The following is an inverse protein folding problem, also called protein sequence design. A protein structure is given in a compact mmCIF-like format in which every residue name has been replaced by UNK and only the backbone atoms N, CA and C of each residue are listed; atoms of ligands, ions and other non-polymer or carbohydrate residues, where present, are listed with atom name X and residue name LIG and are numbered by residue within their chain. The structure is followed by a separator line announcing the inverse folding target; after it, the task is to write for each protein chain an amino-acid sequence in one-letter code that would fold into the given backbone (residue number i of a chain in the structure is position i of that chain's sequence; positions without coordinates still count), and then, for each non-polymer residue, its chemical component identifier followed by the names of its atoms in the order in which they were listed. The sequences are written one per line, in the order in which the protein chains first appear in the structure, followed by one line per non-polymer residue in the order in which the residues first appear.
data_IF_218464380929
#
_entry.id   IF_218464380929
#
_cell.length_a   1.000
_cell.length_b   1.000
_cell.length_c   1.000
_cell.angle_alpha   90.00
_cell.angle_beta   90.00
_cell.angle_gamma   90.00
#
_symmetry.space_group_name_H-M   'P 1'
#
loop_
_entity.id
_entity.type
_entity.pdbx_description
1 polymer ?
#
# COMPACT_ATOMS: atom_id res chain seq x y z
N UNK A 1 -5.46 -4.97 -6.96
CA UNK A 1 -3.80 -4.63 -7.25
C UNK A 1 -3.57 -3.17 -7.08
N UNK A 2 -2.85 -2.47 -6.03
CA UNK A 2 -2.28 -1.05 -5.88
C UNK A 2 -0.59 -1.16 -6.04
N UNK A 3 -0.35 0.09 -6.34
CA UNK A 3 1.15 0.24 -5.93
C UNK A 3 1.17 0.58 -4.41
N UNK A 4 2.02 0.15 -3.57
CA UNK A 4 3.19 0.93 -2.80
C UNK A 4 4.13 1.75 -2.75
N UNK A 5 3.54 3.08 -2.78
CA UNK A 5 3.81 4.51 -2.45
C UNK A 5 4.74 5.31 -1.74
N UNK A 6 4.87 4.92 -0.77
CA UNK A 6 4.90 4.91 1.31
C UNK A 6 6.72 5.26 1.17
N UNK A 7 7.54 3.81 0.73
CA UNK A 7 8.54 3.56 0.58
C UNK A 7 9.47 4.03 0.18
N UNK A 8 9.64 4.79 -0.57
CA UNK A 8 10.79 6.18 -0.54
C UNK A 8 10.54 7.42 -0.19
N UNK A 9 11.59 8.49 -0.61
CA UNK A 9 11.39 9.47 0.52
C UNK A 9 10.42 10.63 0.36
N UNK A 10 10.36 11.35 1.50
CA UNK A 10 9.06 12.14 1.51
C UNK A 10 9.25 13.50 0.48
N UNK A 11 7.53 13.36 -0.59
CA UNK A 11 8.03 14.16 -1.34
C UNK A 11 8.30 15.89 -1.26
N UNK A 12 8.58 16.21 -2.42
CA UNK A 12 9.02 18.13 -1.98
C UNK A 12 7.42 18.79 -2.07
N UNK A 13 6.75 18.43 -2.84
CA UNK A 13 5.20 19.33 -3.37
C UNK A 13 3.98 18.06 -2.34
N UNK A 14 3.20 19.65 -1.93
CA UNK A 14 2.36 19.43 -1.49
C UNK A 14 1.66 18.46 -1.65
N UNK A 15 0.95 18.17 -2.94
CA UNK A 15 0.24 17.91 -3.68
C UNK A 15 0.50 15.95 -3.62
N UNK A 16 1.71 16.00 -3.80
CA UNK A 16 2.68 14.88 -3.64
C UNK A 16 2.44 14.13 -2.68
N UNK A 17 2.31 14.93 -1.10
CA UNK A 17 2.27 14.24 -0.07
C UNK A 17 1.05 13.66 0.15
N UNK A 18 0.02 14.30 -0.21
CA UNK A 18 -1.28 14.23 -0.10
C UNK A 18 -1.86 12.80 -0.62
N UNK A 19 -1.51 12.70 -1.92
CA UNK A 19 -1.35 11.77 -2.83
C UNK A 19 -0.80 10.66 -1.78
N UNK A 20 0.20 10.41 -1.70
CA UNK A 20 0.73 9.27 -0.53
C UNK A 20 0.40 8.96 0.64
N UNK A 21 -0.01 10.07 1.23
CA UNK A 21 -0.75 9.68 2.51
C UNK A 21 -2.50 9.56 2.35
N UNK A 22 -3.39 9.43 1.56
CA UNK A 22 -4.01 9.48 0.83
C UNK A 22 -4.39 7.94 0.55
N UNK A 23 -3.27 7.59 -0.48
CA UNK A 23 -3.03 6.49 -1.14
C UNK A 23 -2.93 5.23 0.16
N UNK A 24 -1.86 4.95 1.26
CA UNK A 24 -1.85 4.78 2.42
C UNK A 24 -2.95 4.65 3.15
N UNK A 25 -3.59 5.46 3.25
CA UNK A 25 -5.20 5.24 4.15
C UNK A 25 -5.69 4.73 3.48
N UNK A 26 -6.34 4.83 2.10
CA UNK A 26 -6.99 3.96 0.72
C UNK A 26 -6.37 2.20 1.22
N UNK A 27 -5.54 2.39 0.61
CA UNK A 27 -4.46 0.54 1.06
C UNK A 27 -4.88 0.54 2.60
N UNK A 28 -4.97 0.73 3.59
CA UNK A 28 -5.11 0.32 4.73
C UNK A 28 -6.97 -0.12 4.80
N UNK A 29 -7.97 1.09 4.51
CA UNK A 29 -9.41 0.44 4.57
C UNK A 29 -9.55 -0.35 3.63
N UNK A 30 -9.11 -0.71 2.52
CA UNK A 30 -9.24 -2.28 1.26
C UNK A 30 -8.27 -3.26 2.16
N UNK A 31 -7.30 -3.00 2.75
CA UNK A 31 -6.54 -3.95 3.40
C UNK A 31 -7.42 -4.63 4.50
N UNK A 32 -7.97 -3.81 5.47
CA UNK A 32 -8.57 -3.89 6.34
C UNK A 32 -10.23 -5.16 6.27
N UNK A 33 -10.63 -4.70 4.79
CA UNK A 33 -11.96 -5.22 4.19
C UNK A 33 -11.64 -7.18 3.26
N UNK A 34 -10.60 -6.78 2.95
CA UNK A 34 -9.58 -7.72 2.16
C UNK A 34 -10.04 -9.20 2.65
N UNK A 35 -10.04 -10.31 2.36
CA UNK A 35 -9.49 -12.10 3.15
C UNK A 35 -7.84 -12.36 2.89
N UNK A 36 -7.65 -11.48 1.61
CA UNK A 36 -5.94 -11.70 1.69
C UNK A 36 -5.11 -10.78 1.07
N UNK A 37 -4.17 -10.41 1.44
CA UNK A 37 -3.38 -9.00 1.03
C UNK A 37 -1.77 -9.63 0.82
N UNK A 38 -1.08 -9.62 -0.65
CA UNK A 38 0.00 -9.65 -0.96
C UNK A 38 0.64 -8.31 -0.99
N UNK A 39 1.96 -8.88 -0.80
CA UNK A 39 3.18 -7.77 -1.13
C UNK A 39 3.93 -8.16 -2.00
N UNK A 40 4.14 -7.40 -3.62
CA UNK A 40 4.65 -8.58 -4.61
C UNK A 40 5.89 -7.24 -4.71
N UNK A 41 6.93 -8.27 -4.25
CA UNK A 41 8.43 -7.45 -4.65
C UNK A 41 9.67 -8.49 -5.62
N UNK A 42 9.99 -7.80 -6.06
CA UNK A 42 10.72 -8.55 -7.50
C UNK A 42 10.24 -9.95 -8.45
N UNK A 43 8.83 -9.90 -8.14
CA UNK A 43 7.88 -11.36 -8.91
C UNK A 43 7.86 -11.69 -8.05
N UNK A 44 8.61 -11.82 -6.39
CA UNK A 44 7.57 -12.80 -5.55
C UNK A 44 6.81 -12.23 -4.51
N UNK A 45 5.48 -13.19 -3.99
CA UNK A 45 4.62 -12.70 -3.11
C UNK A 45 5.23 -12.90 -1.99
N UNK A 46 4.72 -12.05 -0.52
CA UNK A 46 4.62 -11.97 0.25
C UNK A 46 3.73 -11.73 0.75
N UNK A 47 2.87 -12.75 1.41
CA UNK A 47 1.53 -12.85 2.23
C UNK A 47 1.06 -12.18 3.60
N UNK A 48 0.90 -10.78 3.56
CA UNK A 48 0.87 -10.18 4.67
C UNK A 48 -0.31 -10.22 5.50
N UNK A 49 -1.53 -10.81 4.67
CA UNK A 49 -2.35 -11.19 5.47
C UNK A 49 -3.49 -12.46 4.93
N UNK A 50 -3.81 -13.36 5.45
CA UNK A 50 -4.92 -14.63 5.04
C UNK A 50 -5.43 -14.71 6.05
N UNK A 51 -6.81 -14.66 5.83
CA UNK A 51 -8.06 -15.93 7.05
C UNK A 51 -7.39 -17.00 6.71
N UNK A 52 -7.55 -17.66 7.90
CA UNK A 52 -7.37 -19.10 7.97
C UNK A 52 -8.52 -19.98 8.34
#
# INVERSE_FOLDING_TARGET
VSNEVGHGIVPLGELSREFVDESGWLHQAIAASAARVEFIMAGLALTLKEQS
#
